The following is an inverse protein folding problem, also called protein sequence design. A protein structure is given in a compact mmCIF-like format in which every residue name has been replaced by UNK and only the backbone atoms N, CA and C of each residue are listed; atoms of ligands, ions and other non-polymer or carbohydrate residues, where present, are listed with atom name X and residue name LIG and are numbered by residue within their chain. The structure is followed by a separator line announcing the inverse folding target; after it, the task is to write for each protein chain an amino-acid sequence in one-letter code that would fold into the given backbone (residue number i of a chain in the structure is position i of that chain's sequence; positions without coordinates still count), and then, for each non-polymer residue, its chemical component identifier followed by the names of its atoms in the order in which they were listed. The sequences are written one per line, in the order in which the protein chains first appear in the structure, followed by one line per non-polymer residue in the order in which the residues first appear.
data_IF_632430441619
#
_entry.id   IF_632430441619
#
_cell.length_a   1.000
_cell.length_b   1.000
_cell.length_c   1.000
_cell.angle_alpha   90.00
_cell.angle_beta   90.00
_cell.angle_gamma   90.00
#
_symmetry.space_group_name_H-M   'P 1'
#
loop_
_entity.id
_entity.type
_entity.pdbx_description
1 polymer ?
#
# COMPACT_ATOMS: atom_id res chain seq x y z
N UNK A 1 -63.47 -43.50 38.67
CA UNK A 1 -62.43 -44.85 38.60
C UNK A 1 -61.49 -42.91 38.28
N UNK A 2 -60.59 -42.35 39.43
CA UNK A 2 -59.95 -41.39 39.34
C UNK A 2 -58.43 -41.57 39.06
N UNK A 3 -57.76 -41.30 38.63
CA UNK A 3 -56.59 -41.65 38.22
C UNK A 3 -55.72 -40.51 39.04
N UNK A 4 -54.28 -41.00 39.96
CA UNK A 4 -53.96 -40.14 40.63
C UNK A 4 -53.17 -39.15 39.77
N UNK A 5 -52.74 -37.97 40.20
CA UNK A 5 -51.63 -37.22 39.37
C UNK A 5 -50.52 -37.08 40.12
N UNK A 6 -49.20 -37.43 39.04
CA UNK A 6 -47.83 -37.55 40.11
C UNK A 6 -47.57 -35.94 39.93
N UNK A 7 -46.52 -35.97 41.24
CA UNK A 7 -46.58 -34.50 41.13
C UNK A 7 -45.24 -33.91 40.32
N UNK A 8 -45.59 -32.97 39.99
CA UNK A 8 -44.33 -32.37 39.36
C UNK A 8 -43.25 -31.94 40.00
N UNK A 9 -41.93 -32.90 39.59
CA UNK A 9 -40.52 -32.66 39.85
C UNK A 9 -40.34 -30.98 39.80
N UNK A 10 -39.62 -30.44 41.08
CA UNK A 10 -39.18 -29.13 41.32
C UNK A 10 -38.18 -29.32 40.59
N UNK A 11 -37.90 -28.30 39.50
CA UNK A 11 -36.15 -28.02 39.06
C UNK A 11 -35.06 -27.74 39.77
N UNK A 12 -34.67 -28.68 40.51
CA UNK A 12 -33.35 -28.60 41.50
C UNK A 12 -32.61 -26.84 41.09
N UNK A 13 -32.79 -25.95 42.08
CA UNK A 13 -32.08 -24.65 42.17
C UNK A 13 -30.67 -24.94 42.44
N UNK A 14 -29.53 -24.59 42.01
CA UNK A 14 -28.44 -24.80 42.23
C UNK A 14 -28.30 -24.03 43.94
N UNK A 15 -27.36 -24.15 44.57
CA UNK A 15 -27.68 -24.08 45.54
C UNK A 15 -26.22 -22.64 46.29
N UNK A 16 -26.51 -21.86 47.26
CA UNK A 16 -26.07 -20.86 47.08
C UNK A 16 -24.60 -21.31 47.16
N UNK A 17 -23.86 -21.99 47.73
CA UNK A 17 -22.92 -22.81 47.83
C UNK A 17 -22.17 -23.01 46.73
N UNK A 18 -22.74 -23.58 45.42
CA UNK A 18 -22.79 -24.07 43.95
C UNK A 18 -22.40 -22.91 43.27
N UNK A 19 -23.60 -21.86 43.22
CA UNK A 19 -23.58 -20.54 42.84
C UNK A 19 -22.15 -19.97 42.59
N UNK A 20 -21.74 -19.81 44.02
CA UNK A 20 -20.68 -19.15 44.61
C UNK A 20 -19.34 -19.97 44.43
N UNK A 21 -19.29 -21.29 44.14
CA UNK A 21 -18.15 -22.20 43.67
C UNK A 21 -18.18 -21.38 42.25
N UNK A 22 -19.28 -21.89 41.28
CA UNK A 22 -18.97 -21.82 39.89
C UNK A 22 -18.70 -20.37 39.84
N UNK A 23 -19.29 -19.03 39.94
CA UNK A 23 -18.96 -17.83 39.73
C UNK A 23 -17.71 -17.39 40.19
N UNK A 24 -17.18 -18.18 41.04
CA UNK A 24 -15.43 -17.59 41.59
C UNK A 24 -14.40 -18.54 40.68
N UNK A 25 -14.84 -19.98 40.52
CA UNK A 25 -14.31 -20.70 39.21
C UNK A 25 -14.24 -19.60 38.14
N UNK A 26 -15.69 -19.45 37.74
CA UNK A 26 -15.52 -18.43 36.21
C UNK A 26 -14.87 -17.12 36.26
N UNK A 27 -14.76 -16.41 37.28
CA UNK A 27 -13.91 -15.42 37.70
C UNK A 27 -12.59 -15.68 37.65
N UNK A 28 -11.65 -16.72 38.00
CA UNK A 28 -10.52 -16.93 38.37
C UNK A 28 -10.21 -17.55 37.09
N UNK A 29 -10.67 -17.55 36.18
CA UNK A 29 -10.52 -18.53 34.60
C UNK A 29 -10.39 -16.66 33.80
N UNK A 30 -11.30 -16.24 34.07
CA UNK A 30 -11.54 -15.33 33.32
C UNK A 30 -9.69 -14.41 33.43
N UNK A 31 -9.61 -13.95 34.77
CA UNK A 31 -8.68 -13.28 35.33
C UNK A 31 -7.38 -14.09 35.02
N UNK A 32 -7.38 -15.36 34.75
CA UNK A 32 -6.26 -16.13 34.31
C UNK A 32 -6.27 -15.72 32.93
N UNK A 33 -6.94 -15.81 32.57
CA UNK A 33 -7.21 -15.88 30.78
C UNK A 33 -6.79 -14.01 30.70
N UNK A 34 -7.10 -13.77 31.06
CA UNK A 34 -6.45 -11.72 30.93
C UNK A 34 -4.84 -11.72 31.20
N UNK A 35 -4.82 -12.39 32.45
CA UNK A 35 -3.37 -12.32 32.55
C UNK A 35 -2.23 -13.09 32.00
N UNK A 36 -2.92 -14.64 31.09
CA UNK A 36 -2.61 -15.04 30.26
C UNK A 36 -2.39 -14.62 28.58
N UNK A 37 -3.28 -13.56 28.37
CA UNK A 37 -3.47 -12.81 27.37
C UNK A 37 -2.91 -11.41 27.31
N UNK A 38 -2.48 -10.73 28.45
CA UNK A 38 -1.59 -10.06 28.38
C UNK A 38 0.37 -10.30 28.32
N UNK A 39 0.59 -11.37 29.06
CA UNK A 39 1.77 -12.08 28.78
C UNK A 39 1.65 -12.89 27.43
N UNK A 40 1.06 -13.16 27.06
CA UNK A 40 1.04 -13.43 25.60
C UNK A 40 0.94 -12.45 24.44
N UNK A 41 0.65 -11.34 24.90
CA UNK A 41 0.72 -10.17 23.96
C UNK A 41 1.41 -9.21 24.29
N UNK A 42 2.70 -9.77 24.07
CA UNK A 42 3.63 -8.84 23.79
C UNK A 42 3.69 -8.22 22.56
N UNK A 43 4.11 -6.99 22.16
CA UNK A 43 3.33 -6.44 20.38
C UNK A 43 4.69 -7.01 19.67
N UNK A 44 5.75 -7.94 20.16
CA UNK A 44 6.78 -8.26 19.11
C UNK A 44 6.95 -10.15 19.50
N UNK A 45 5.82 -10.42 20.08
CA UNK A 45 6.06 -12.27 19.92
C UNK A 45 5.04 -12.72 18.36
N UNK A 46 5.23 -12.47 17.72
CA UNK A 46 4.82 -12.70 16.07
C UNK A 46 5.46 -13.38 15.16
N UNK A 47 6.62 -14.50 15.83
CA UNK A 47 6.62 -15.84 15.06
C UNK A 47 7.76 -16.42 15.86
N UNK A 48 7.22 -17.61 16.18
CA UNK A 48 8.32 -18.24 16.74
C UNK A 48 9.60 -18.90 15.58
N UNK A 49 10.89 -18.71 15.52
CA UNK A 49 11.64 -18.57 15.05
C UNK A 49 12.95 -17.13 14.20
N UNK A 50 11.70 -15.92 14.39
CA UNK A 50 12.76 -15.16 14.29
C UNK A 50 13.21 -14.34 15.01
N UNK A 51 14.40 -15.15 15.57
CA UNK A 51 15.32 -14.49 17.04
C UNK A 51 16.38 -14.08 16.11
N UNK A 52 16.52 -12.86 16.47
CA UNK A 52 17.52 -11.95 16.00
C UNK A 52 18.26 -12.02 14.67
N UNK A 53 17.40 -12.22 13.40
CA UNK A 53 18.33 -11.94 12.26
C UNK A 53 17.99 -10.46 11.92
N UNK A 54 19.69 -9.78 12.12
CA UNK A 54 19.71 -8.14 12.13
C UNK A 54 18.83 -7.74 11.07
N UNK A 55 17.33 -7.33 10.62
CA UNK A 55 16.71 -6.30 10.08
C UNK A 55 17.25 -5.74 8.69
N UNK A 56 16.79 -6.53 7.35
CA UNK A 56 17.67 -5.55 6.67
C UNK A 56 17.02 -4.35 6.24
N UNK A 57 17.74 -3.19 5.85
CA UNK A 57 17.48 -1.82 5.75
C UNK A 57 17.08 -1.55 4.19
N UNK A 58 16.06 -1.16 3.65
CA UNK A 58 16.36 -0.55 2.22
C UNK A 58 17.22 0.40 1.78
N UNK A 59 17.61 0.20 0.60
CA UNK A 59 18.77 1.07 -0.32
C UNK A 59 17.75 2.67 -0.47
N UNK A 60 18.60 3.42 -0.52
CA UNK A 60 17.80 4.85 -1.30
C UNK A 60 18.27 4.70 -2.37
N UNK A 61 17.44 4.75 -3.17
CA UNK A 61 16.93 4.32 -4.95
C UNK A 61 16.19 5.84 -5.35
N UNK A 62 16.50 7.07 -4.73
CA UNK A 62 16.62 8.08 -5.23
C UNK A 62 17.88 8.58 -5.98
N UNK A 63 17.67 8.80 -7.32
CA UNK A 63 18.24 9.88 -8.14
C UNK A 63 18.63 11.26 -8.16
N UNK A 64 20.50 11.28 -7.38
CA UNK A 64 20.32 12.88 -6.60
C UNK A 64 20.74 13.00 -7.48
N UNK A 65 21.26 14.53 -8.17
CA UNK A 65 22.27 15.75 -8.67
C UNK A 65 21.04 16.18 -9.89
N UNK A 66 20.30 16.66 -10.11
CA UNK A 66 19.56 17.15 -11.33
C UNK A 66 19.30 18.49 -11.09
N UNK A 67 20.22 19.37 -10.67
CA UNK A 67 20.03 20.88 -10.22
C UNK A 67 19.06 21.41 -11.57
N UNK A 68 18.04 22.16 -10.98
CA UNK A 68 17.00 22.86 -12.34
C UNK A 68 16.08 22.15 -12.60
N UNK A 69 16.28 20.85 -12.52
CA UNK A 69 14.73 19.71 -13.39
C UNK A 69 13.76 19.77 -12.11
N UNK A 70 12.69 19.53 -12.63
CA UNK A 70 11.11 19.72 -11.70
C UNK A 70 11.21 18.39 -10.88
N UNK A 71 11.31 18.20 -9.81
CA UNK A 71 10.95 17.08 -8.59
C UNK A 71 9.39 16.49 -9.09
N UNK A 72 8.17 17.61 -9.53
CA UNK A 72 6.86 16.88 -9.55
C UNK A 72 6.57 17.27 -10.78
N UNK A 73 5.90 16.87 -11.86
CA UNK A 73 5.33 16.87 -12.67
C UNK A 73 3.53 16.45 -12.64
N UNK A 74 2.80 17.03 -13.72
CA UNK A 74 1.78 16.94 -13.62
C UNK A 74 0.85 17.23 -15.12
N UNK A 75 0.57 16.05 -15.67
CA UNK A 75 0.29 15.65 -17.31
C UNK A 75 -1.11 15.46 -17.43
N UNK A 76 -1.99 16.34 -18.17
CA UNK A 76 -3.24 16.28 -18.88
C UNK A 76 -3.06 15.23 -19.96
N UNK A 77 -4.14 14.80 -20.31
CA UNK A 77 -4.08 13.88 -21.66
C UNK A 77 -5.26 13.27 -22.08
N UNK A 78 -5.46 12.50 -22.96
CA UNK A 78 -6.71 11.69 -23.08
C UNK A 78 -6.02 10.46 -23.25
N UNK A 79 -4.78 9.45 -23.36
CA UNK A 79 -4.41 8.20 -23.23
C UNK A 79 -3.74 8.46 -21.83
N UNK A 80 -3.40 6.97 -21.29
CA UNK A 80 -2.47 6.78 -20.71
C UNK A 80 -1.09 6.67 -21.19
N UNK A 81 -0.84 6.44 -22.79
CA UNK A 81 0.92 6.21 -23.02
C UNK A 81 1.35 8.07 -22.69
N UNK A 82 0.42 8.34 -23.46
CA UNK A 82 0.82 9.79 -24.12
C UNK A 82 1.01 11.19 -22.66
N UNK A 83 0.13 10.20 -21.65
CA UNK A 83 0.08 11.56 -20.43
C UNK A 83 1.29 10.95 -19.62
N UNK A 84 1.51 9.64 -19.30
CA UNK A 84 2.36 9.93 -18.52
C UNK A 84 3.78 9.97 -19.37
N UNK A 85 3.98 9.59 -20.73
CA UNK A 85 5.13 10.16 -21.01
C UNK A 85 5.02 11.37 -21.01
N UNK A 86 4.74 12.23 -21.22
CA UNK A 86 4.54 13.97 -21.09
C UNK A 86 5.03 14.28 -19.09
N UNK A 87 4.02 13.40 -18.37
CA UNK A 87 4.61 13.75 -17.23
C UNK A 87 6.11 13.28 -16.50
N UNK A 88 6.51 12.08 -16.94
CA UNK A 88 7.98 11.59 -16.94
C UNK A 88 9.21 12.65 -18.27
N UNK A 89 8.68 13.30 -18.93
CA UNK A 89 9.41 14.12 -20.09
C UNK A 89 9.58 15.32 -19.65
N UNK A 90 8.38 15.77 -18.91
CA UNK A 90 8.80 17.38 -17.98
C UNK A 90 9.59 17.25 -17.21
N UNK A 91 10.05 15.74 -16.25
CA UNK A 91 11.11 15.50 -15.41
C UNK A 91 12.22 15.68 -15.66
N UNK A 92 12.41 15.61 -16.97
CA UNK A 92 13.65 15.27 -17.77
C UNK A 92 14.00 13.89 -18.62
N UNK A 93 12.86 13.43 -18.47
CA UNK A 93 12.78 11.74 -19.05
C UNK A 93 13.39 10.55 -18.31
N UNK A 94 12.78 9.41 -18.84
CA UNK A 94 12.96 7.91 -18.06
C UNK A 94 14.88 8.19 -17.76
N UNK A 95 15.55 8.42 -18.87
CA UNK A 95 16.94 8.34 -18.91
C UNK A 95 17.67 8.95 -18.15
N UNK A 96 16.87 9.93 -17.01
CA UNK A 96 17.17 10.78 -16.01
C UNK A 96 17.48 9.77 -14.62
N UNK A 97 16.61 8.75 -15.05
CA UNK A 97 16.37 7.71 -13.66
C UNK A 97 16.97 6.85 -13.93
N UNK A 98 17.05 6.43 -15.01
CA UNK A 98 17.40 4.86 -15.30
C UNK A 98 18.28 4.90 -15.85
N UNK A 99 19.40 3.88 -15.64
CA UNK A 99 20.69 3.74 -16.26
C UNK A 99 20.68 2.32 -17.53
N UNK A 100 21.93 2.35 -18.24
CA UNK A 100 21.69 0.83 -19.15
C UNK A 100 22.41 0.00 -18.03
N UNK A 101 21.87 -1.54 -17.95
CA UNK A 101 22.02 -2.76 -17.18
C UNK A 101 20.99 -2.30 -15.72
N UNK A 102 20.93 -1.25 -15.22
CA UNK A 102 19.48 -1.12 -13.89
C UNK A 102 18.64 -2.55 -14.10
N UNK A 103 18.54 -3.23 -12.92
CA UNK A 103 17.32 -4.01 -12.50
C UNK A 103 16.27 -3.19 -12.13
N UNK A 104 15.40 -2.42 -12.06
CA UNK A 104 14.14 -2.00 -11.98
C UNK A 104 12.77 -2.82 -11.16
N UNK A 105 12.77 -2.20 -10.18
CA UNK A 105 11.64 -3.05 -9.59
C UNK A 105 10.15 -2.12 -9.72
N UNK A 106 9.59 -2.78 -10.41
CA UNK A 106 8.33 -1.76 -10.43
C UNK A 106 7.08 -2.11 -9.68
N UNK A 107 6.25 -1.45 -8.53
CA UNK A 107 5.38 -1.59 -7.54
C UNK A 107 4.06 -1.04 -8.25
N UNK A 108 3.28 -1.73 -8.39
CA UNK A 108 1.95 -1.22 -8.89
C UNK A 108 1.21 -1.41 -7.58
N UNK A 109 0.55 -1.14 -8.03
CA UNK A 109 -1.24 -1.64 -6.74
C UNK A 109 -1.92 -2.48 -7.25
N UNK A 110 -2.48 -3.97 -7.00
CA UNK A 110 -2.63 -5.12 -6.93
C UNK A 110 -3.56 -5.46 -6.06
N UNK A 111 -3.90 -5.05 -5.06
CA UNK A 111 -4.77 -4.95 -3.67
C UNK A 111 -6.02 -5.82 -3.91
N UNK A 112 -6.65 -6.33 -5.14
CA UNK A 112 -8.34 -6.50 -5.09
C UNK A 112 -8.22 -7.09 -6.46
N UNK A 113 -8.98 -8.35 -6.59
CA UNK A 113 -9.43 -8.72 -7.19
C UNK A 113 -10.72 -8.10 -7.94
N UNK A 114 -10.23 -7.08 -8.64
CA UNK A 114 -11.08 -6.09 -9.49
C UNK A 114 -10.61 -5.79 -11.37
N UNK A 115 -11.86 -5.79 -11.90
CA UNK A 115 -11.71 -5.24 -13.37
C UNK A 115 -10.76 -3.74 -12.95
N UNK A 116 -10.11 -3.23 -14.16
CA UNK A 116 -9.37 -2.35 -14.42
C UNK A 116 -10.48 -0.96 -14.43
N UNK A 117 -11.95 -1.03 -14.89
CA UNK A 117 -12.49 -0.18 -14.82
C UNK A 117 -13.10 0.62 -13.60
N UNK A 118 -12.88 -0.27 -12.73
CA UNK A 118 -13.02 0.24 -11.10
C UNK A 118 -11.68 1.24 -10.09
N UNK A 119 -10.87 1.15 -10.47
CA UNK A 119 -9.83 2.25 -10.48
C UNK A 119 -9.60 1.96 -9.48
N UNK A 120 -9.73 0.62 -8.80
CA UNK A 120 -9.11 -0.26 -7.27
C UNK A 120 -7.44 -0.64 -7.43
N UNK A 121 -7.55 -0.68 -8.65
CA UNK A 121 -5.97 -1.39 -8.81
C UNK A 121 -5.29 -0.21 -9.83
N UNK A 122 -3.42 -0.56 -10.04
CA UNK A 122 -3.17 -0.12 -11.32
C UNK A 122 -3.68 -0.10 -12.70
N UNK A 123 -4.07 0.86 -13.54
CA UNK A 123 -4.45 0.59 -14.82
C UNK A 123 -3.40 -0.25 -15.83
N UNK A 124 -3.83 -1.15 -16.25
CA UNK A 124 -2.47 -1.95 -17.13
C UNK A 124 -2.27 -0.96 -18.47
N UNK A 125 -2.50 -0.07 -18.35
CA UNK A 125 -1.86 0.70 -19.74
C UNK A 125 -0.98 1.48 -18.72
N UNK A 126 -1.05 2.17 -17.71
CA UNK A 126 -0.57 2.94 -16.56
C UNK A 126 1.06 1.82 -16.43
N UNK A 127 0.71 0.42 -16.03
CA UNK A 127 2.39 -0.21 -16.03
C UNK A 127 2.89 -0.45 -17.74
N UNK A 128 2.22 -0.84 -18.53
CA UNK A 128 2.78 -1.22 -20.10
C UNK A 128 3.77 0.33 -19.89
N UNK A 129 3.14 1.55 -20.01
CA UNK A 129 3.83 2.73 -20.34
C UNK A 129 4.90 2.43 -19.58
N UNK A 130 4.65 2.79 -18.11
CA UNK A 130 6.18 3.33 -17.43
C UNK A 130 6.98 1.68 -17.75
N UNK A 131 6.43 0.20 -17.68
CA UNK A 131 7.74 -0.54 -18.20
C UNK A 131 8.02 -0.62 -19.27
N UNK A 132 7.66 0.06 -20.96
CA UNK A 132 8.25 0.15 -21.83
C UNK A 132 8.97 1.31 -21.56
N UNK A 133 9.02 2.60 -21.25
CA UNK A 133 10.25 3.29 -21.11
C UNK A 133 11.17 3.25 -20.37
N UNK A 134 10.79 2.52 -19.18
CA UNK A 134 12.01 1.50 -18.47
C UNK A 134 12.84 1.29 -19.28
N UNK A 135 12.48 0.06 -20.08
CA UNK A 135 13.45 -0.95 -21.44
C UNK A 135 13.53 -0.23 -22.25
N UNK A 136 12.92 0.72 -22.78
CA UNK A 136 13.47 1.97 -23.90
C UNK A 136 14.78 2.59 -22.93
N UNK A 137 15.09 3.10 -21.62
CA UNK A 137 16.13 3.72 -20.74
C UNK A 137 17.15 3.26 -20.97
N UNK A 138 16.95 1.53 -21.30
CA UNK A 138 17.91 0.62 -21.11
C UNK A 138 18.17 -0.57 -20.30
N UNK A 139 17.29 -0.38 -19.40
CA UNK A 139 17.25 -1.32 -18.17
C UNK A 139 17.59 -2.87 -18.37
N UNK A 140 18.24 -3.62 -17.90
CA UNK A 140 18.45 -4.92 -18.37
C UNK A 140 17.66 -6.04 -17.64
N UNK A 141 16.53 -5.18 -16.68
CA UNK A 141 15.61 -6.59 -16.00
C UNK A 141 14.40 -5.64 -15.23
N UNK A 142 13.43 -5.61 -15.87
CA UNK A 142 12.05 -5.32 -14.90
C UNK A 142 11.50 -6.35 -14.10
N UNK A 143 11.41 -6.10 -13.04
CA UNK A 143 10.18 -6.92 -12.05
C UNK A 143 9.17 -6.42 -11.52
N UNK A 144 8.18 -7.22 -11.67
CA UNK A 144 6.94 -6.66 -11.06
C UNK A 144 6.25 -7.53 -9.46
N UNK A 145 6.22 -6.63 -8.85
CA UNK A 145 5.04 -7.13 -7.56
C UNK A 145 4.64 -6.86 -6.63
N UNK A 146 3.70 -7.41 -5.96
CA UNK A 146 3.03 -6.79 -5.12
C UNK A 146 2.62 -8.11 -4.16
N UNK A 147 1.84 -7.24 -2.95
CA UNK A 147 1.25 -8.85 -2.02
C UNK A 147 -0.33 -8.33 -1.68
N UNK A 148 -1.00 -8.57 -2.66
CA UNK A 148 -2.27 -8.38 -2.37
C UNK A 148 -2.98 -9.15 -0.92
N UNK A 149 -4.38 -8.84 -1.38
CA UNK A 149 -5.57 -9.20 0.02
C UNK A 149 -5.90 -10.29 -0.57
N UNK A 150 -6.20 -10.41 -1.72
CA UNK A 150 -6.92 -11.88 -2.54
C UNK A 150 -5.88 -12.45 -2.77
N UNK A 151 -6.56 -13.69 -3.73
CA UNK A 151 -5.36 -14.58 -4.15
C UNK A 151 -4.45 -13.85 -5.16
N UNK A 152 -3.13 -13.82 -5.10
CA UNK A 152 -2.24 -13.10 -5.82
C UNK A 152 -2.52 -13.53 -7.51
N UNK A 153 -2.72 -14.67 -7.72
CA UNK A 153 -2.56 -14.88 -9.41
C UNK A 153 -4.22 -14.36 -9.29
N UNK A 154 -5.29 -14.56 -8.57
CA UNK A 154 -6.51 -14.20 -8.93
C UNK A 154 -6.50 -12.53 -9.66
N UNK A 155 -6.12 -11.62 -8.22
CA UNK A 155 -5.60 -10.16 -8.68
C UNK A 155 -4.99 -9.89 -9.52
N UNK A 156 -3.59 -10.24 -9.89
CA UNK A 156 -2.73 -9.78 -11.13
C UNK A 156 -3.68 -10.38 -12.50
N UNK A 157 -4.14 -11.31 -12.53
CA UNK A 157 -5.37 -12.03 -13.85
C UNK A 157 -6.14 -10.60 -13.88
N UNK A 158 -7.50 -10.45 -13.10
CA UNK A 158 -8.54 -9.81 -13.39
C UNK A 158 -8.08 -8.24 -13.66
N UNK A 159 -6.90 -7.70 -12.69
CA UNK A 159 -6.59 -6.80 -13.29
C UNK A 159 -6.31 -6.26 -14.28
N UNK A 160 -5.33 -7.32 -15.03
CA UNK A 160 -4.87 -7.53 -16.26
C UNK A 160 -3.62 -7.13 -16.35
N UNK A 161 -2.96 -7.06 -15.20
CA UNK A 161 -0.93 -6.49 -15.35
C UNK A 161 -0.72 -8.06 -15.47
N UNK A 162 -1.23 -9.05 -15.26
CA UNK A 162 -0.14 -10.16 -15.56
C UNK A 162 -0.34 -9.99 -16.97
N UNK A 163 -1.11 -10.14 -17.98
CA UNK A 163 -0.74 -10.23 -19.60
C UNK A 163 0.13 -8.84 -20.07
N UNK A 164 -0.17 -7.54 -19.02
CA UNK A 164 1.19 -6.71 -19.41
C UNK A 164 2.51 -7.54 -19.06
N UNK A 165 2.84 -8.35 -17.91
CA UNK A 165 3.82 -8.99 -18.26
C UNK A 165 4.39 -9.96 -18.99
N UNK A 166 3.53 -10.27 -19.39
CA UNK A 166 3.71 -11.29 -20.55
C UNK A 166 3.79 -11.06 -21.91
N UNK A 167 2.82 -10.08 -22.17
CA UNK A 167 3.33 -9.26 -23.53
C UNK A 167 4.67 -8.41 -23.27
N UNK A 168 5.42 -8.33 -22.48
CA UNK A 168 6.62 -7.69 -22.56
C UNK A 168 8.17 -8.45 -21.68
N UNK A 169 7.88 -9.81 -21.63
CA UNK A 169 8.93 -10.43 -21.13
C UNK A 169 8.98 -9.75 -19.52
N UNK A 170 8.38 -9.46 -18.61
CA UNK A 170 8.32 -8.91 -17.80
C UNK A 170 9.09 -10.02 -16.50
N UNK A 171 9.50 -9.54 -15.24
CA UNK A 171 9.82 -10.78 -14.23
C UNK A 171 8.35 -10.31 -12.94
N UNK A 172 7.44 -11.43 -13.01
CA UNK A 172 6.59 -11.07 -12.36
C UNK A 172 6.84 -12.02 -10.97
N UNK A 173 6.85 -11.64 -10.06
CA UNK A 173 6.87 -12.14 -8.78
C UNK A 173 5.87 -12.14 -7.82
N UNK A 174 5.60 -13.70 -7.19
CA UNK A 174 3.75 -13.25 -6.76
C UNK A 174 4.93 -13.75 -4.63
N UNK A 175 3.82 -13.10 -4.24
CA UNK A 175 4.48 -13.42 -2.67
C UNK A 175 4.27 -15.05 -1.76
N UNK A 176 5.30 -15.43 -1.88
CA UNK A 176 5.41 -16.83 -1.26
C UNK A 176 5.94 -17.02 0.08
N UNK A 177 5.77 -17.81 0.87
CA UNK A 177 6.51 -17.67 2.18
C UNK A 177 8.04 -17.41 2.14
N UNK A 178 8.90 -17.85 1.35
CA UNK A 178 10.49 -17.55 1.53
C UNK A 178 10.75 -16.25 0.83
N UNK A 179 9.54 -15.49 0.48
CA UNK A 179 9.80 -14.79 -0.27
C UNK A 179 9.81 -12.68 0.81
N UNK A 180 9.88 -13.59 1.87
CA UNK A 180 9.66 -12.48 3.11
C UNK A 180 11.00 -12.80 3.96
N UNK A 181 11.50 -11.34 4.73
CA UNK A 181 12.20 -11.25 5.18
C UNK A 181 11.97 -10.05 6.15
N UNK A 182 12.36 -9.75 7.40
CA UNK A 182 12.30 -8.64 8.47
C UNK A 182 13.27 -7.44 7.89
N UNK A 183 12.01 -6.51 7.72
CA UNK A 183 12.48 -4.88 7.75
C UNK A 183 12.98 -4.55 9.04
N UNK A 184 13.88 -3.52 9.17
CA UNK A 184 14.37 -2.92 10.32
C UNK A 184 14.17 -1.66 10.15
N UNK A 185 13.31 -0.82 10.81
CA UNK A 185 12.58 0.62 10.35
C UNK A 185 12.94 1.47 11.84
N UNK A 186 13.32 2.63 12.03
CA UNK A 186 13.44 3.57 13.11
C UNK A 186 11.76 3.99 12.59
N UNK A 187 10.57 3.46 12.93
CA UNK A 187 9.26 4.31 12.46
C UNK A 187 8.40 4.40 13.90
N UNK A 188 7.20 4.87 13.66
CA UNK A 188 6.20 5.17 14.62
C UNK A 188 5.51 4.03 15.13
N UNK A 189 5.54 3.49 14.33
CA UNK A 189 4.42 2.47 14.24
C UNK A 189 5.35 1.04 13.84
N UNK A 190 6.08 1.16 12.52
CA UNK A 190 6.47 0.53 11.84
C UNK A 190 8.28 0.44 11.91
N UNK A 191 8.57 -0.73 13.13
CA UNK A 191 10.19 -0.76 13.72
C UNK A 191 10.35 -2.01 13.13
N UNK A 192 10.30 -3.67 13.75
CA UNK A 192 10.74 -4.33 12.69
C UNK A 192 9.62 -5.70 12.36
N UNK A 193 9.60 -5.49 11.30
CA UNK A 193 7.86 -6.09 10.45
C UNK A 193 8.80 -7.35 8.96
N UNK A 194 7.62 -8.30 8.61
CA UNK A 194 7.78 -8.69 7.71
C UNK A 194 7.49 -8.46 5.99
N UNK A 195 8.43 -7.85 5.51
CA UNK A 195 8.29 -7.21 4.40
C UNK A 195 9.07 -8.47 2.87
N UNK A 196 8.05 -7.69 2.01
CA UNK A 196 8.60 -8.84 1.10
C UNK A 196 9.80 -8.50 -0.18
N UNK A 197 10.73 -9.00 0.22
CA UNK A 197 12.13 -8.69 0.24
C UNK A 197 12.64 -9.13 -1.39
N UNK A 198 12.23 -10.02 -1.96
CA UNK A 198 12.51 -11.06 -3.05
C UNK A 198 12.42 -9.80 -3.88
N UNK A 199 11.67 -9.05 -4.42
CA UNK A 199 11.79 -8.48 -5.09
C UNK A 199 12.99 -7.20 -5.75
N UNK A 200 13.50 -7.15 -4.25
CA UNK A 200 14.61 -6.02 -4.14
C UNK A 200 15.66 -6.58 -4.29
N UNK A 201 16.06 -7.94 -4.11
CA UNK A 201 17.18 -8.41 -4.07
C UNK A 201 18.62 -8.31 -4.94
N UNK A 202 17.92 -7.99 -6.08
CA UNK A 202 18.75 -7.20 -7.36
C UNK A 202 18.02 -5.91 -7.89
N UNK A 203 17.20 -5.20 -7.30
CA UNK A 203 16.53 -3.77 -7.79
C UNK A 203 18.31 -2.68 -7.29
N UNK A 204 18.28 -1.80 -8.39
CA UNK A 204 19.13 -0.79 -8.23
C UNK A 204 18.14 0.54 -8.29
N UNK A 205 16.77 -0.01 -8.97
CA UNK A 205 16.04 1.30 -9.25
C UNK A 205 14.49 0.97 -8.75
N UNK A 206 13.83 1.57 -8.41
CA UNK A 206 12.44 1.28 -7.86
C UNK A 206 11.26 2.47 -7.78
N UNK A 207 10.29 2.27 -8.74
CA UNK A 207 9.34 2.92 -9.06
C UNK A 207 8.10 2.37 -8.51
N UNK A 208 7.47 3.45 -8.05
CA UNK A 208 5.50 3.29 -7.89
C UNK A 208 4.64 3.70 -8.56
N UNK A 209 4.17 3.28 -8.84
CA UNK A 209 2.57 3.32 -9.62
C UNK A 209 1.31 3.14 -9.02
N UNK A 210 0.40 3.91 -8.51
CA UNK A 210 -0.57 4.04 -8.30
C UNK A 210 -1.95 4.46 -8.30
N UNK A 211 -2.87 4.05 -8.21
CA UNK A 211 -3.86 4.78 -8.87
C UNK A 211 -4.57 5.71 -7.80
N UNK A 212 -4.92 7.32 -8.01
CA UNK A 212 -5.73 7.94 -7.34
C UNK A 212 -6.80 7.35 -7.05
N UNK A 213 -7.01 7.21 -5.62
CA UNK A 213 -8.57 6.45 -5.01
C UNK A 213 -9.12 6.89 -3.67
N UNK A 214 -10.25 7.35 -3.23
CA UNK A 214 -10.67 6.69 -2.49
C UNK A 214 -10.47 5.75 -1.28
N UNK A 215 -10.08 6.12 0.31
CA UNK A 215 -9.97 5.02 1.03
C UNK A 215 -10.57 5.32 2.66
N UNK A 216 -11.91 4.45 2.70
CA UNK A 216 -12.96 4.52 4.28
C UNK A 216 -12.16 4.92 5.17
N UNK A 217 -10.78 4.15 5.33
CA UNK A 217 -10.15 4.73 7.00
C UNK A 217 -9.24 5.39 6.87
N UNK A 218 -8.18 6.21 5.25
CA UNK A 218 -7.21 6.65 5.28
C UNK A 218 -7.47 8.25 4.07
N UNK A 219 -8.97 8.40 4.33
CA UNK A 219 -9.39 9.30 2.95
C UNK A 219 -8.60 9.04 1.45
N UNK A 220 -7.28 8.30 1.61
CA UNK A 220 -7.42 8.20 0.26
C UNK A 220 -6.48 7.10 0.50
N UNK A 221 -5.78 6.64 -0.87
CA UNK A 221 -4.98 5.44 -1.25
C UNK A 221 -4.00 6.03 -2.41
N UNK A 222 -2.64 6.00 -2.78
CA UNK A 222 -1.92 6.95 -3.33
C UNK A 222 -0.63 6.32 -3.11
N UNK A 223 0.33 7.14 -3.55
CA UNK A 223 1.81 6.75 -4.07
C UNK A 223 2.66 6.07 -2.58
N UNK A 224 1.99 7.19 -1.56
CA UNK A 224 2.61 6.74 -0.23
C UNK A 224 2.42 5.13 0.28
N UNK A 225 0.84 5.25 0.54
CA UNK A 225 0.30 4.17 0.71
C UNK A 225 0.36 3.04 0.05
N UNK A 226 0.81 3.14 -1.26
CA UNK A 226 1.04 1.85 -2.32
C UNK A 226 1.91 0.58 -1.95
N UNK A 227 3.08 1.20 -0.84
CA UNK A 227 3.76 0.49 -0.30
C UNK A 227 3.41 -0.25 0.78
N UNK A 228 2.08 0.03 1.33
CA UNK A 228 1.25 -1.17 2.35
C UNK A 228 1.51 -2.53 1.39
N UNK A 229 1.23 -2.54 0.86
CA UNK A 229 1.34 -3.90 -0.30
C UNK A 229 3.13 -4.88 -0.43
N UNK A 230 4.05 -4.28 0.16
CA UNK A 230 5.06 -5.26 0.38
C UNK A 230 5.00 -5.37 1.91
N UNK A 231 3.98 -5.37 3.08
CA UNK A 231 4.30 -6.16 4.55
C UNK A 231 3.78 -7.23 3.95
N UNK A 232 4.43 -8.44 5.30
CA UNK A 232 3.71 -9.45 4.93
C UNK A 232 3.44 -10.16 6.96
N UNK A 233 2.78 -11.01 7.16
CA UNK A 233 2.09 -11.50 8.27
C UNK A 233 0.84 -10.24 8.46
N UNK A 234 0.63 -10.31 9.46
CA UNK A 234 -1.10 -9.64 10.06
C UNK A 234 -0.92 -8.12 9.99
N UNK A 235 -0.73 -7.44 8.99
CA UNK A 235 -0.44 -6.57 8.41
C UNK A 235 -1.87 -5.76 8.98
N UNK A 236 -3.08 -6.39 8.63
CA UNK A 236 -4.41 -5.69 8.83
C UNK A 236 -4.09 -5.32 9.80
N UNK A 237 -3.80 -5.85 11.05
CA UNK A 237 -3.58 -4.63 12.60
C UNK A 237 -3.27 -3.49 12.08
N UNK A 238 -2.26 -2.77 11.33
CA UNK A 238 -1.76 -1.44 11.39
C UNK A 238 -3.12 -0.69 10.62
N UNK A 239 -4.38 -1.22 10.28
CA UNK A 239 -5.49 -0.40 10.03
C UNK A 239 -6.11 0.82 11.68
N UNK A 240 -5.63 0.01 12.43
CA UNK A 240 -6.12 0.90 13.65
C UNK A 240 -5.89 2.15 14.08
N UNK A 241 -4.11 1.73 13.32
CA UNK A 241 -3.45 3.24 13.19
C UNK A 241 -2.95 3.88 11.92
N UNK A 242 -3.89 4.20 10.68
CA UNK A 242 -3.65 3.68 9.67
C UNK A 242 -2.90 5.11 9.19
N UNK A 243 -2.98 6.15 9.95
CA UNK A 243 -2.46 7.50 9.55
C UNK A 243 -0.71 7.42 9.87
N UNK A 244 -0.39 6.63 11.04
CA UNK A 244 1.18 6.55 11.47
C UNK A 244 1.72 5.76 10.72
N UNK A 245 0.64 4.33 10.58
CA UNK A 245 1.83 3.60 9.23
C UNK A 245 1.70 4.02 8.33
N UNK A 246 1.20 4.47 7.04
CA UNK A 246 1.01 5.35 6.01
C UNK A 246 2.32 6.45 5.99
N UNK A 247 2.64 7.02 7.25
CA UNK A 247 4.00 8.38 7.35
C UNK A 247 5.06 7.41 7.35
N UNK A 248 4.55 6.07 8.20
CA UNK A 248 5.98 5.30 8.30
C UNK A 248 6.41 4.80 6.89
N UNK A 249 5.50 4.92 5.68
CA UNK A 249 6.40 4.62 4.44
C UNK A 249 7.14 5.50 3.55
N UNK A 250 6.50 6.56 3.91
CA UNK A 250 7.35 7.79 3.66
C UNK A 250 9.12 7.33 3.92
N UNK A 251 9.07 7.02 5.44
CA UNK A 251 10.54 6.95 6.08
C UNK A 251 11.08 5.55 5.41
N UNK A 252 10.38 4.43 5.43
CA UNK A 252 10.33 2.74 4.91
C UNK A 252 11.12 3.29 3.40
N UNK A 253 9.98 3.69 2.83
CA UNK A 253 10.80 3.73 1.24
C UNK A 253 11.21 5.20 0.76
N UNK A 254 12.41 5.02 -0.05
CA UNK A 254 12.91 6.26 -1.05
C UNK A 254 13.48 5.56 -2.06
N UNK A 255 11.50 5.68 -3.26
CA UNK A 255 11.36 5.16 -4.28
C UNK A 255 12.48 6.41 -5.61
N UNK A 256 12.92 5.53 -6.59
CA UNK A 256 13.56 6.38 -7.77
C UNK A 256 12.45 7.72 -8.16
N UNK A 257 11.18 6.98 -8.07
CA UNK A 257 10.42 7.60 -8.89
C UNK A 257 9.13 6.93 -8.65
N UNK A 258 7.95 8.03 -8.46
CA UNK A 258 6.64 7.68 -8.72
C UNK A 258 5.19 7.88 -9.46
N UNK A 259 4.42 7.26 -9.83
CA UNK A 259 3.77 8.03 -10.97
C UNK A 259 2.60 7.33 -10.29
N UNK A 260 1.28 8.38 -9.82
CA UNK A 260 0.05 8.73 -9.62
C UNK A 260 -1.06 8.43 -10.80
N UNK A 261 -1.91 7.88 -11.72
CA UNK A 261 -2.40 7.27 -12.17
C UNK A 261 -3.75 8.00 -12.01
N UNK A 262 -4.16 9.31 -11.99
CA UNK A 262 -5.68 9.69 -12.45
C UNK A 262 -6.48 9.89 -13.62
N UNK A 263 -5.78 9.07 -14.56
CA UNK A 263 -6.77 8.92 -15.67
C UNK A 263 -7.99 8.92 -15.34
N UNK A 264 -8.23 7.91 -14.49
CA UNK A 264 -9.64 7.72 -13.66
C UNK A 264 -9.73 7.74 -12.49
N UNK A 265 -10.05 7.79 -11.90
CA UNK A 265 -10.12 8.17 -10.14
C UNK A 265 -11.34 7.84 -9.31
N UNK A 266 -11.31 6.61 -8.53
CA UNK A 266 -12.29 6.28 -7.74
C UNK A 266 -12.81 7.13 -6.42
N UNK A 267 -13.40 7.87 -6.48
CA UNK A 267 -14.21 9.25 -5.66
C UNK A 267 -14.29 8.48 -4.42
N UNK A 268 -15.13 7.59 -4.92
CA UNK A 268 -16.18 6.83 -3.24
C UNK A 268 -16.22 5.48 -3.05
N UNK A 269 -16.34 5.17 -1.89
CA UNK A 269 -16.76 3.33 -2.17
C UNK A 269 -15.57 2.91 -1.88
N UNK A 270 -13.87 3.83 -1.89
CA UNK A 270 -12.93 2.89 -1.70
C UNK A 270 -12.54 2.24 -0.56
N UNK A 271 -11.47 1.48 -0.52
CA UNK A 271 -10.43 1.01 -1.64
C UNK A 271 -10.93 0.54 -2.69
N UNK A 272 -11.76 -0.31 -2.49
CA UNK A 272 -12.02 -1.63 -3.63
C UNK A 272 -13.05 -1.37 -4.95
N UNK A 273 -13.73 0.17 -4.24
CA UNK A 273 -15.08 0.18 -5.35
C UNK A 273 -16.18 -0.97 -5.45
N UNK A 274 -16.85 -0.78 -6.93
CA UNK A 274 -17.72 -1.75 -7.04
C UNK A 274 -19.06 -1.24 -7.78
N UNK A 275 -18.89 0.34 -8.42
CA UNK A 275 -19.90 0.81 -9.49
C UNK A 275 -18.80 1.68 -10.50
N UNK A 276 -19.16 1.93 -11.52
CA UNK A 276 -18.73 2.68 -12.27
C UNK A 276 -19.42 4.10 -11.91
N UNK A 277 -20.04 4.47 -11.27
CA UNK A 277 -20.70 6.13 -11.48
C UNK A 277 -19.71 6.15 -9.82
N UNK A 278 -19.03 5.75 -9.44
CA UNK A 278 -18.12 5.68 -8.51
C UNK A 278 -17.19 6.60 -8.89
N UNK A 279 -16.43 6.29 -10.36
CA UNK A 279 -15.48 6.87 -11.07
C UNK A 279 -15.63 7.68 -12.07
N UNK A 280 -14.26 8.59 -11.57
CA UNK A 280 -14.83 9.78 -12.36
C UNK A 280 -13.41 10.22 -13.25
N UNK A 281 -13.63 10.37 -14.69
CA UNK A 281 -12.68 10.85 -15.51
C UNK A 281 -11.56 11.67 -15.20
N UNK A 282 -10.23 12.01 -15.04
CA UNK A 282 -9.83 13.25 -14.77
C UNK A 282 -8.38 13.47 -15.86
N UNK A 283 -8.34 12.58 -16.89
CA UNK A 283 -7.15 12.66 -17.53
C UNK A 283 -5.93 13.30 -17.15
N UNK A 284 -5.60 13.01 -15.78
CA UNK A 284 -4.23 13.36 -15.23
C UNK A 284 -3.27 12.57 -14.98
N UNK A 285 -1.93 12.37 -14.87
CA UNK A 285 -1.05 11.64 -14.60
C UNK A 285 -0.43 12.86 -13.07
N UNK A 286 0.26 12.54 -11.95
CA UNK A 286 1.00 13.25 -11.79
C UNK A 286 2.65 12.25 -11.06
N UNK A 287 3.70 12.60 -11.89
CA UNK A 287 4.82 11.79 -11.53
C UNK A 287 5.76 12.51 -10.73
N UNK A 288 6.76 12.46 -9.87
CA UNK A 288 7.78 13.10 -8.92
C UNK A 288 8.24 11.69 -8.03
N UNK A 289 9.58 12.62 -7.86
CA UNK A 289 10.75 11.87 -6.66
C UNK A 289 10.14 12.02 -5.12
N UNK A 290 8.92 12.89 -4.96
CA UNK A 290 8.42 13.48 -3.72
C UNK A 290 7.21 12.58 -3.56
N UNK A 291 7.22 11.79 -3.11
CA UNK A 291 5.41 11.15 -3.04
C UNK A 291 4.79 11.68 -2.29
N UNK A 292 4.93 12.50 -1.32
CA UNK A 292 4.52 13.16 -0.84
C UNK A 292 3.72 14.46 -1.32
N UNK A 293 4.66 14.99 -1.96
CA UNK A 293 4.09 16.25 -3.05
C UNK A 293 3.02 15.76 -4.43
N UNK A 294 3.35 14.64 -4.80
CA UNK A 294 2.44 14.02 -5.30
C UNK A 294 1.49 13.39 -4.76
N UNK A 295 1.00 13.08 -3.76
CA UNK A 295 -0.33 12.67 -3.06
C UNK A 295 -1.22 13.79 -2.68
N UNK A 296 -0.08 15.07 -2.53
CA UNK A 296 -0.46 16.25 -1.89
C UNK A 296 -1.54 16.91 -2.68
N UNK A 297 -1.10 16.65 -4.31
CA UNK A 297 -1.21 17.25 -5.75
C UNK A 297 -2.80 16.08 -5.65
N UNK A 298 -2.34 15.24 -5.61
CA UNK A 298 -3.63 13.99 -6.06
C UNK A 298 -5.16 14.29 -5.50
N UNK A 299 -4.76 14.56 -3.90
CA UNK A 299 -5.84 14.60 -3.08
C UNK A 299 -6.57 15.73 -3.23
N UNK A 300 -6.02 17.13 -3.83
CA UNK A 300 -6.29 18.62 -3.69
C UNK A 300 -7.40 18.26 -4.94
N UNK A 301 -6.46 17.73 -6.32
CA UNK A 301 -7.17 18.29 -7.57
C UNK A 301 -7.83 16.87 -8.17
N UNK A 302 -7.30 15.64 -7.77
CA UNK A 302 -8.05 14.50 -8.48
C UNK A 302 -8.82 13.74 -7.62
N UNK A 303 -8.97 13.67 -6.01
CA UNK A 303 -9.90 13.88 -5.20
C UNK A 303 -10.53 14.66 -5.10
N UNK A 304 -10.52 16.23 -4.95
CA UNK A 304 -11.21 17.29 -5.12
C UNK A 304 -11.49 17.05 -3.24
N UNK A 305 -10.44 17.14 -2.36
CA UNK A 305 -10.53 17.36 -0.95
C UNK A 305 -9.90 18.49 -0.56
N UNK A 306 -10.30 18.65 0.63
CA UNK A 306 -9.22 19.47 1.52
C UNK A 306 -7.94 19.08 1.99
N UNK A 307 -6.61 19.47 1.84
CA UNK A 307 -5.68 18.36 1.80
C UNK A 307 -5.59 18.17 3.83
N UNK A 308 -5.93 19.43 4.43
CA UNK A 308 -6.08 19.54 6.18
C UNK A 308 -6.66 18.54 6.63
N UNK A 309 -7.54 17.62 6.10
CA UNK A 309 -7.79 16.17 6.23
C UNK A 309 -7.15 14.99 5.95
N UNK A 310 -6.09 15.27 5.30
CA UNK A 310 -4.98 14.09 5.36
C UNK A 310 -4.66 13.85 6.25
N UNK A 311 -4.61 13.18 7.41
CA UNK A 311 -3.87 13.27 8.28
C UNK A 311 -2.32 12.43 8.03
N UNK A 312 -2.31 11.24 7.01
CA UNK A 312 -1.19 11.35 6.61
C UNK A 312 0.16 11.57 6.26
N UNK A 313 -0.21 12.49 5.31
CA UNK A 313 0.65 13.19 4.60
C UNK A 313 1.28 14.42 5.99
N UNK A 314 0.49 15.03 6.63
CA UNK A 314 1.07 16.20 7.61
C UNK A 314 2.01 15.69 8.58
N UNK A 315 2.00 14.28 9.08
CA UNK A 315 2.28 13.65 9.75
C UNK A 315 4.00 12.99 8.91
N UNK A 316 3.90 12.88 7.60
CA UNK A 316 5.21 12.60 7.01
C UNK A 316 6.35 14.12 6.92
N UNK A 317 5.34 15.19 6.68
CA UNK A 317 5.65 16.57 6.38
C UNK A 317 6.08 16.91 7.58
N UNK A 318 6.00 17.03 8.36
CA UNK A 318 6.47 17.30 10.06
C UNK A 318 7.53 16.66 10.28
N UNK A 319 7.60 15.29 9.51
CA UNK A 319 9.12 14.19 10.11
C UNK A 319 10.21 14.71 9.40
N UNK A 320 9.91 15.52 8.10
CA UNK A 320 10.62 16.13 6.86
C UNK A 320 10.89 14.87 5.68
N UNK A 321 9.89 14.10 5.67
CA UNK A 321 9.62 13.20 5.08
C UNK A 321 9.69 13.61 3.09
N UNK A 322 8.90 14.66 3.01
CA UNK A 322 8.76 15.55 2.06
C UNK A 322 7.81 16.60 1.87
N UNK A 323 7.07 16.97 0.91
CA UNK A 323 6.68 18.67 1.37
C UNK A 323 5.07 18.62 0.97
N UNK A 324 4.48 18.38 2.04
CA UNK A 324 2.97 19.14 1.82
C UNK A 324 2.89 20.13 1.24
N UNK A 325 3.38 21.15 0.88
CA UNK A 325 2.68 21.83 0.09
C UNK A 325 3.44 22.01 -1.35
N UNK A 326 2.99 21.26 -1.88
CA UNK A 326 3.73 20.70 -3.67
C UNK A 326 4.16 22.14 -4.09
N UNK A 327 3.33 23.44 -4.28
CA UNK A 327 3.28 24.42 -4.88
C UNK A 327 4.91 24.90 -4.76
N UNK A 328 5.22 24.66 -3.79
CA UNK A 328 6.70 25.26 -3.09
C UNK A 328 7.63 24.40 -3.53
N UNK A 329 7.52 22.81 -4.37
CA UNK A 329 8.81 22.60 -4.74
C UNK A 329 8.99 22.54 -6.63
N UNK A 330 9.79 22.55 -6.98
CA UNK A 330 10.36 22.37 -8.30
C UNK A 330 9.32 21.77 -9.31
N UNK A 331 8.14 22.63 -9.66
CA UNK A 331 7.17 21.48 -10.59
C UNK A 331 6.93 21.91 -11.58
N UNK A 332 6.42 20.71 -13.09
CA UNK A 332 5.99 21.13 -14.31
C UNK A 332 4.94 20.84 -14.49
N UNK A 333 3.62 21.64 -15.24
CA UNK A 333 2.60 21.40 -15.63
C UNK A 333 2.67 21.39 -17.31
N UNK A 334 2.08 20.19 -17.92
CA UNK A 334 2.09 19.86 -19.28
C UNK A 334 0.42 19.77 -19.99
N UNK A 335 0.54 19.76 -21.05
CA UNK A 335 -0.23 18.65 -22.10
C UNK A 335 0.38 18.22 -22.52
N UNK A 336 -0.47 16.63 -22.61
CA UNK A 336 0.14 15.70 -23.24
C UNK A 336 -0.13 15.39 -25.22
#
# INVERSE_FOLDING_TARGET
MSTPEEPAQNPEGVSRREFLLRTGAAGALIAGSAVAGVKLWQPNHFMPGFEAQKGMQLPDYRVHGAKGLPSLAIAHGATHDQTIRAAIGALGGMSRFIQKGDVVMIKPNVAFDRPPALCATTHPEALRTVAKMVLEAGASKVVIADNPINSPTGCFLKSGLRQVADDLDLTLLYPESESFAPLQLDGEILRNWTFFHEPFKKATKVIGVAPCKDHNLCRASMTTKNWYGLLGGRRNQFHQQIHSIVSDFALMMKPTLVVLDGMSVLMRNGPTGGRLSDVKPMGTVVAGTDMISVDSYGYQHLLERDIAELTYLHKADKRGLGNINWQQTVYKEVQA
#
